data_IF_028488292881
#
_entry.id   IF_028488292881
#
_cell.length_a   1.000
_cell.length_b   1.000
_cell.length_c   1.000
_cell.angle_alpha   90.00
_cell.angle_beta   90.00
_cell.angle_gamma   90.00
#
_symmetry.space_group_name_H-M   'P 1'
#
loop_
_entity.id
_entity.type
_entity.pdbx_description
1 polymer ?
#
# COMPACT_ATOMS: atom_id res chain seq x y z
N UNK A 1 11.59 2.44 -16.92
CA UNK A 1 11.98 3.65 -15.89
C UNK A 1 11.24 3.30 -14.76
N UNK A 2 11.51 3.25 -13.63
CA UNK A 2 10.77 3.00 -12.55
C UNK A 2 10.24 4.35 -12.27
N UNK A 3 9.00 4.58 -11.22
CA UNK A 3 8.76 5.76 -10.46
C UNK A 3 8.45 5.48 -8.86
N UNK A 4 9.40 6.33 -8.58
CA UNK A 4 9.43 5.99 -6.55
C UNK A 4 8.96 7.08 -6.07
N UNK A 5 8.69 7.18 -4.51
CA UNK A 5 8.00 7.55 -4.19
C UNK A 5 8.47 7.18 -2.03
N UNK A 6 8.95 8.30 -1.69
CA UNK A 6 9.76 8.20 -0.48
C UNK A 6 8.40 8.65 0.77
N UNK A 7 9.24 8.37 2.16
CA UNK A 7 8.26 8.89 3.24
C UNK A 7 9.02 10.26 3.80
N UNK A 8 8.68 11.60 3.21
CA UNK A 8 9.48 12.63 3.65
C UNK A 8 8.51 13.60 4.48
N UNK A 9 9.32 15.04 4.43
CA UNK A 9 8.91 16.07 5.18
C UNK A 9 8.01 16.80 4.12
N UNK A 10 7.78 18.53 4.45
CA UNK A 10 6.75 19.00 4.03
C UNK A 10 7.91 20.20 3.10
N UNK A 11 8.89 19.76 2.95
CA UNK A 11 10.11 20.79 2.39
C UNK A 11 9.99 20.28 1.01
N UNK A 12 9.78 20.99 -0.02
CA UNK A 12 9.85 21.09 -1.62
C UNK A 12 9.47 20.29 -2.67
N UNK A 13 8.74 19.23 -1.92
CA UNK A 13 8.72 18.25 -2.81
C UNK A 13 6.61 18.05 -3.22
N UNK A 14 6.24 17.36 -4.43
CA UNK A 14 4.60 17.12 -4.32
C UNK A 14 4.38 15.91 -3.65
N UNK A 15 3.16 16.15 -2.38
CA UNK A 15 2.81 15.22 -1.85
C UNK A 15 1.94 14.86 -2.33
N UNK A 16 1.67 13.24 -2.54
CA UNK A 16 1.24 12.18 -2.95
C UNK A 16 0.50 11.51 -2.42
N UNK A 17 0.34 11.29 -0.48
CA UNK A 17 -0.30 10.73 0.12
C UNK A 17 0.89 10.47 1.09
N UNK A 18 -0.34 9.85 2.25
CA UNK A 18 0.57 9.51 3.92
C UNK A 18 0.01 8.29 4.03
N UNK A 19 1.04 7.94 5.11
CA UNK A 19 1.42 6.53 6.41
C UNK A 19 0.66 7.16 7.50
N UNK A 20 0.10 6.11 7.84
CA UNK A 20 -0.04 6.79 9.46
C UNK A 20 -1.53 7.72 9.19
N UNK A 21 -2.09 7.96 10.46
CA UNK A 21 -3.35 8.77 10.45
C UNK A 21 -4.42 8.34 10.60
N UNK A 22 -5.50 9.35 11.00
CA UNK A 22 -7.20 8.63 10.61
C UNK A 22 -7.71 8.21 8.83
N UNK A 23 -8.75 7.92 8.87
CA UNK A 23 -9.17 7.14 7.62
C UNK A 23 -9.46 8.52 6.57
N UNK A 24 -9.41 8.54 5.69
CA UNK A 24 -10.00 9.03 4.52
C UNK A 24 -11.67 9.26 4.43
N UNK A 25 -11.79 10.56 4.84
CA UNK A 25 -13.88 10.93 4.96
C UNK A 25 -14.11 9.90 3.57
N UNK A 26 -13.70 9.53 2.37
CA UNK A 26 -14.44 8.81 1.77
C UNK A 26 -15.06 7.23 2.41
N UNK A 27 -14.58 7.20 3.46
CA UNK A 27 -14.72 5.77 3.72
C UNK A 27 -15.87 6.04 5.48
N UNK A 28 -16.14 7.36 5.72
CA UNK A 28 -17.14 7.52 7.27
C UNK A 28 -18.50 7.00 6.89
N UNK A 29 -18.60 6.64 5.69
CA UNK A 29 -20.23 6.13 5.12
C UNK A 29 -19.91 5.06 4.77
N UNK A 30 -18.76 4.08 5.24
CA UNK A 30 -18.64 2.79 4.58
C UNK A 30 -18.03 1.54 5.66
N UNK A 31 -18.43 1.98 6.85
CA UNK A 31 -18.21 1.46 8.11
C UNK A 31 -17.98 -0.13 7.94
N UNK A 32 -19.45 -0.96 7.40
CA UNK A 32 -19.77 -2.45 6.88
C UNK A 32 -18.20 -3.00 6.22
N UNK A 33 -17.47 -2.14 5.37
CA UNK A 33 -16.58 -2.47 4.70
C UNK A 33 -15.32 -2.71 5.77
N UNK A 34 -14.94 -1.51 6.12
CA UNK A 34 -13.62 -1.25 6.97
C UNK A 34 -13.89 -1.64 8.01
N UNK A 35 -15.02 -2.03 9.10
CA UNK A 35 -14.74 -2.47 10.17
C UNK A 35 -13.75 -3.63 11.16
N UNK A 36 -13.60 -4.40 10.56
CA UNK A 36 -12.62 -5.52 10.91
C UNK A 36 -10.58 -4.72 10.94
N UNK A 37 -11.09 -3.31 9.78
CA UNK A 37 -9.48 -2.83 9.38
C UNK A 37 -8.94 -1.97 9.84
N UNK A 38 -8.08 -1.24 10.15
CA UNK A 38 -7.15 -0.01 9.98
C UNK A 38 -6.67 0.25 8.89
N UNK A 39 -6.92 1.64 8.35
CA UNK A 39 -6.32 2.37 7.57
C UNK A 39 -4.92 2.54 8.13
N UNK A 40 -4.25 2.08 6.84
CA UNK A 40 -2.57 1.90 6.91
C UNK A 40 -2.24 3.02 6.29
N UNK A 41 -2.21 3.37 4.71
CA UNK A 41 -1.75 4.05 4.08
C UNK A 41 -3.10 4.68 2.93
N UNK A 42 -2.83 6.08 2.06
CA UNK A 42 -3.23 6.29 1.09
C UNK A 42 -1.96 7.23 0.14
N UNK A 43 -2.35 6.87 -1.20
CA UNK A 43 -1.51 7.71 -2.27
C UNK A 43 -2.38 7.57 -3.21
N UNK A 44 -1.67 8.91 -4.04
CA UNK A 44 -2.26 9.08 -5.44
C UNK A 44 -1.67 8.37 -6.81
N UNK A 45 -2.38 7.78 -7.33
CA UNK A 45 -2.49 6.48 -8.35
C UNK A 45 -1.65 7.13 -9.35
N UNK A 46 0.03 6.80 -9.95
CA UNK A 46 1.13 7.33 -10.52
C UNK A 46 0.57 7.51 -12.24
N UNK A 47 -0.50 6.94 -12.42
CA UNK A 47 -1.09 7.06 -13.58
C UNK A 47 -2.29 7.58 -13.59
N UNK A 48 -3.20 7.82 -12.56
CA UNK A 48 -4.20 8.63 -12.87
C UNK A 48 -4.35 10.20 -11.21
N UNK A 49 -3.89 11.09 -11.33
CA UNK A 49 -3.86 12.06 -10.24
C UNK A 49 -5.18 11.65 -9.77
N UNK A 50 -6.52 12.28 -10.11
CA UNK A 50 -7.40 11.72 -10.01
C UNK A 50 -7.95 10.62 -8.64
N UNK A 51 -7.41 9.78 -9.18
CA UNK A 51 -7.55 8.48 -8.61
C UNK A 51 -6.36 8.48 -7.12
N UNK A 52 -7.35 7.60 -5.61
CA UNK A 52 -6.15 7.10 -5.05
C UNK A 52 -6.27 6.16 -4.46
N UNK A 53 -5.25 5.39 -4.38
CA UNK A 53 -5.62 3.92 -3.16
C UNK A 53 -5.36 3.97 -1.60
N UNK A 54 -6.10 3.39 -1.34
CA UNK A 54 -5.94 3.25 0.18
C UNK A 54 -6.06 2.10 0.73
N UNK A 55 -5.14 1.49 1.74
CA UNK A 55 -4.90 0.47 2.45
C UNK A 55 -5.07 -0.05 3.56
N UNK A 56 -5.64 -0.88 3.61
CA UNK A 56 -6.16 -1.32 4.88
C UNK A 56 -5.71 -2.29 5.25
N UNK A 57 -5.35 -2.85 6.84
CA UNK A 57 -4.84 -3.86 7.26
C UNK A 57 -5.79 -4.52 8.24
N UNK A 58 -5.83 -5.70 8.22
CA UNK A 58 -6.38 -6.58 9.86
C UNK A 58 -5.76 -6.25 11.20
N UNK A 59 -6.64 -5.69 11.96
CA UNK A 59 -5.58 -5.40 13.76
C UNK A 59 -4.78 -6.53 13.86
N UNK A 60 -5.00 -8.15 13.75
CA UNK A 60 -4.35 -9.62 13.85
C UNK A 60 -3.68 -10.00 12.83
N UNK A 61 -2.30 -9.83 13.42
CA UNK A 61 -1.08 -10.34 12.76
C UNK A 61 -1.31 -11.96 11.92
N UNK A 62 -1.67 -12.62 12.78
CA UNK A 62 -1.49 -13.70 12.76
C UNK A 62 -2.80 -14.36 11.58
N UNK A 63 -3.68 -13.40 11.50
CA UNK A 63 -4.73 -13.46 10.76
C UNK A 63 -4.18 -12.85 9.10
N UNK A 64 -3.48 -11.67 9.05
CA UNK A 64 -2.12 -11.14 8.29
C UNK A 64 -1.60 -12.32 7.24
N UNK A 65 -1.02 -13.55 8.59
CA UNK A 65 -0.13 -14.14 7.70
C UNK A 65 -0.79 -15.45 7.09
N UNK A 66 -1.74 -15.91 8.08
CA UNK A 66 -2.77 -16.58 7.36
C UNK A 66 -2.85 -16.59 5.99
N UNK A 67 -3.10 -15.06 5.71
CA UNK A 67 -3.88 -14.65 4.39
C UNK A 67 -2.81 -13.53 4.14
N UNK A 68 -1.62 -13.79 3.41
CA UNK A 68 -0.96 -12.85 2.87
C UNK A 68 -0.54 -12.92 0.99
N UNK A 69 -1.72 -14.24 0.49
CA UNK A 69 -1.82 -14.34 -0.65
C UNK A 69 -2.57 -14.23 -1.62
N UNK A 70 -2.92 -13.97 -2.63
CA UNK A 70 -4.61 -13.75 -3.71
C UNK A 70 -5.07 -15.73 -3.71
N UNK A 71 -5.77 -15.90 -3.52
CA UNK A 71 -7.20 -14.86 -3.82
C UNK A 71 -7.54 -14.57 -2.47
N UNK A 72 -6.53 -14.68 -1.39
CA UNK A 72 -7.33 -15.10 0.03
C UNK A 72 -6.56 -13.62 0.81
N UNK A 73 -5.73 -12.71 0.26
CA UNK A 73 -5.05 -11.90 0.88
C UNK A 73 -5.67 -10.72 1.85
N UNK A 74 -6.12 -11.09 2.77
CA UNK A 74 -6.45 -10.02 4.13
C UNK A 74 -6.06 -8.83 3.70
N UNK A 75 -5.29 -8.09 3.20
CA UNK A 75 -4.99 -6.56 2.91
C UNK A 75 -6.01 -5.96 2.06
N UNK A 76 -6.55 -5.04 1.93
CA UNK A 76 -7.52 -4.36 1.24
C UNK A 76 -6.99 -3.38 0.57
N UNK A 77 -7.20 -3.13 -0.55
CA UNK A 77 -6.95 -2.11 -1.51
C UNK A 77 -8.41 -1.66 -1.72
N UNK A 78 -8.63 0.05 -1.66
CA UNK A 78 -9.41 0.44 -2.45
C UNK A 78 -8.70 1.34 -3.10
N UNK A 79 -9.79 1.77 -4.37
CA UNK A 79 -9.92 2.93 -4.96
C UNK A 79 -10.41 3.69 -4.95
N UNK A 80 -10.54 5.31 -4.84
CA UNK A 80 -11.24 6.35 -4.97
C UNK A 80 -10.57 8.07 -5.45
N UNK A 81 -11.80 8.91 -5.51
CA UNK A 81 -11.51 9.70 -5.84
C UNK A 81 -10.72 10.46 -4.54
N UNK A 82 -9.85 11.60 -4.21
CA UNK A 82 -9.38 12.49 -3.22
C UNK A 82 -10.73 12.65 -2.37
N UNK A 83 -9.88 12.61 -1.31
CA UNK A 83 -10.42 12.69 -0.04
C UNK A 83 -9.41 13.57 1.02
N UNK A 84 -9.98 14.19 1.90
CA UNK A 84 -9.64 14.48 3.40
C UNK A 84 -8.95 13.40 4.11
N UNK A 85 -8.58 13.45 5.06
CA UNK A 85 -8.26 13.12 6.61
C UNK A 85 -9.41 13.27 7.75
N UNK A 86 -10.30 12.39 7.93
CA UNK A 86 -11.16 12.05 8.53
C UNK A 86 -10.96 12.64 10.52
N UNK A 87 -12.03 13.13 11.18
CA UNK A 87 -11.24 13.30 12.91
C UNK A 87 -11.81 11.85 13.69
N UNK A 88 -12.23 10.46 12.76
CA UNK A 88 -12.70 9.47 13.16
C UNK A 88 -11.17 8.47 13.56
N UNK A 89 -11.13 8.63 14.76
CA UNK A 89 -10.03 7.60 15.22
C UNK A 89 -10.13 6.21 15.41
N UNK A 90 -11.46 5.62 15.73
CA UNK A 90 -11.71 4.42 14.85
C UNK A 90 -10.79 3.50 14.18
N UNK A 91 -10.61 3.90 13.24
CA UNK A 91 -9.77 2.94 12.03
C UNK A 91 -8.70 3.56 11.78
N UNK A 92 -7.58 4.11 13.05
CA UNK A 92 -6.65 4.53 13.05
C UNK A 92 -5.41 3.17 13.41
N UNK A 93 -4.61 3.17 12.62
CA UNK A 93 -3.35 2.10 13.00
C UNK A 93 -2.76 2.88 14.13
N UNK A 94 -2.40 2.08 15.15
CA UNK A 94 -1.60 1.99 16.06
C UNK A 94 -0.38 1.74 15.54
N UNK A 95 0.85 2.39 16.17
CA UNK A 95 1.97 2.09 16.42
C UNK A 95 2.89 2.18 15.05
N UNK A 96 2.31 3.69 14.23
CA UNK A 96 2.78 3.95 13.57
C UNK A 96 2.42 5.66 13.36
N UNK A 97 3.43 6.40 13.33
CA UNK A 97 3.58 8.10 12.94
C UNK A 97 2.93 8.21 11.61
N UNK A 98 1.93 9.32 11.76
CA UNK A 98 1.94 10.12 10.71
C UNK A 98 2.92 10.52 10.10
N UNK A 99 3.07 10.46 8.44
CA UNK A 99 3.78 10.82 7.64
C UNK A 99 3.50 11.13 6.10
N UNK A 100 4.28 12.24 5.32
CA UNK A 100 3.68 11.97 4.19
C UNK A 100 4.30 11.42 3.42
N UNK A 101 4.08 11.06 2.01
CA UNK A 101 3.85 10.42 1.12
C UNK A 101 4.98 11.70 -0.26
N UNK A 102 6.10 11.35 -0.58
CA UNK A 102 6.32 12.47 -1.37
C UNK A 102 7.07 11.56 -2.71
N UNK A 103 6.90 12.23 -3.75
CA UNK A 103 6.71 11.63 -5.30
C UNK A 103 5.76 12.22 -6.28
N UNK A 104 5.47 11.67 -7.70
CA UNK A 104 6.74 10.12 -7.57
C UNK A 104 7.98 10.91 -8.65
N UNK A 105 8.57 10.42 -8.57
CA UNK A 105 10.35 10.59 -9.35
C UNK A 105 10.42 9.44 -10.25
N UNK A 106 11.26 9.78 -11.40
CA UNK A 106 11.62 8.88 -12.19
C UNK A 106 13.00 8.30 -12.22
N UNK A 107 12.70 7.03 -11.93
CA UNK A 107 14.33 6.53 -12.32
C UNK A 107 14.57 5.65 -12.88
N UNK A 108 16.01 5.10 -12.78
CA UNK A 108 16.36 3.77 -13.60
C UNK A 108 15.26 2.41 -12.97
N UNK A 109 15.35 1.39 -14.17
CA UNK A 109 14.60 0.51 -13.48
C UNK A 109 14.92 -0.16 -12.20
N UNK A 110 16.38 0.03 -11.94
CA UNK A 110 16.71 -0.95 -10.92
C UNK A 110 16.40 0.16 -9.40
N UNK A 111 16.30 0.69 -9.41
CA UNK A 111 16.45 1.86 -8.55
C UNK A 111 14.91 1.68 -7.64
N UNK A 112 14.42 1.28 -6.64
CA UNK A 112 13.25 1.18 -5.83
C UNK A 112 13.30 2.00 -4.48
N UNK A 113 12.45 2.21 -4.00
CA UNK A 113 12.12 3.09 -2.91
C UNK A 113 10.71 2.58 -2.23
N UNK A 114 10.25 2.78 -1.28
CA UNK A 114 8.88 2.73 0.20
C UNK A 114 7.90 2.73 -0.91
N UNK A 115 7.36 3.51 -2.22
CA UNK A 115 6.26 2.80 -2.92
C UNK A 115 7.27 2.74 -4.58
N UNK A 116 7.04 2.01 -5.13
CA UNK A 116 7.76 1.82 -6.86
C UNK A 116 6.22 1.39 -7.30
N UNK A 117 6.19 2.30 -8.48
CA UNK A 117 5.77 1.49 -9.88
C UNK A 117 6.53 1.03 -10.69
N UNK A 118 6.94 -0.76 -10.92
CA UNK A 118 7.73 -0.57 -12.12
C UNK A 118 6.90 -1.54 -12.79
N UNK A 119 7.80 -2.05 -14.07
CA UNK A 119 7.34 -3.10 -14.59
C UNK A 119 7.43 -4.89 -14.15
N UNK A 120 8.43 -4.78 -13.24
CA UNK A 120 8.36 -6.23 -12.58
C UNK A 120 8.46 -5.69 -11.07
N UNK A 121 8.36 -6.35 -9.95
CA UNK A 121 8.46 -6.40 -8.94
C UNK A 121 9.90 -6.83 -8.39
N UNK A 122 10.44 -5.85 -7.35
CA UNK A 122 11.35 -6.72 -6.39
C UNK A 122 10.85 -7.48 -5.35
N UNK A 123 10.93 -9.04 -5.36
CA UNK A 123 10.63 -10.33 -4.46
C UNK A 123 11.75 -9.80 -3.39
N UNK A 124 10.98 -9.99 -2.06
CA UNK A 124 11.94 -10.82 -1.36
C UNK A 124 12.12 -12.30 -1.35
N UNK A 125 11.07 -12.95 -1.77
CA UNK A 125 11.18 -14.51 -1.96
C UNK A 125 10.46 -14.76 -3.31
N UNK A 126 10.98 -15.24 -4.08
CA UNK A 126 11.18 -15.51 -5.82
C UNK A 126 10.47 -17.09 -6.05
N UNK A 127 9.38 -17.08 -5.77
CA UNK A 127 8.79 -18.21 -5.62
C UNK A 127 7.42 -18.14 -6.47
N UNK A 128 7.34 -18.90 -7.47
CA UNK A 128 5.85 -18.90 -8.81
C UNK A 128 4.61 -18.93 -8.34
N UNK A 129 4.02 -19.58 -6.94
CA UNK A 129 2.84 -19.50 -6.65
C UNK A 129 2.39 -17.91 -6.41
N UNK A 130 3.31 -17.63 -6.10
CA UNK A 130 2.57 -15.93 -5.05
C UNK A 130 1.84 -15.42 -6.80
N UNK A 131 2.19 -15.23 -7.62
CA UNK A 131 1.90 -14.91 -8.57
C UNK A 131 1.62 -15.71 -9.93
N UNK A 132 1.45 -16.95 -9.94
CA UNK A 132 0.91 -18.07 -11.23
C UNK A 132 -0.80 -17.95 -10.97
N UNK A 133 -1.43 -17.89 -10.18
CA UNK A 133 -3.09 -17.24 -9.83
C UNK A 133 -3.40 -15.93 -10.03
N UNK A 134 -3.05 -14.97 -9.95
CA UNK A 134 -2.98 -13.59 -10.14
C UNK A 134 -2.86 -13.36 -12.09
N UNK A 135 -1.29 -14.14 -12.01
CA UNK A 135 -1.70 -14.13 -13.61
C UNK A 135 -3.02 -14.58 -14.80
N UNK A 136 -3.36 -15.61 -14.19
CA UNK A 136 -4.24 -16.35 -14.65
C UNK A 136 -5.50 -16.18 -14.84
N UNK A 137 -5.87 -15.16 -13.55
CA UNK A 137 -6.97 -14.30 -13.53
C UNK A 137 -6.90 -12.91 -13.97
N UNK A 138 -6.09 -12.45 -15.01
CA UNK A 138 -6.25 -11.60 -15.50
C UNK A 138 -5.25 -9.89 -14.89
N UNK A 139 -4.61 -10.40 -13.25
CA UNK A 139 -3.84 -9.46 -13.13
C UNK A 139 -2.38 -9.36 -12.86
N UNK A 140 -2.06 -8.30 -13.27
CA UNK A 140 -0.86 -7.76 -13.71
C UNK A 140 -0.16 -7.17 -12.30
N UNK A 141 1.18 -7.17 -12.37
CA UNK A 141 2.31 -5.94 -11.08
C UNK A 141 2.26 -4.77 -11.68
N UNK A 142 1.65 -3.93 -10.54
CA UNK A 142 1.44 -3.01 -10.59
C UNK A 142 2.54 -1.71 -10.07
N UNK A 143 2.71 -1.96 -8.05
CA UNK A 143 2.90 -0.87 -7.34
C UNK A 143 3.80 -1.91 -6.08
N UNK A 144 4.56 -1.76 -5.69
CA UNK A 144 5.13 -2.19 -4.51
C UNK A 144 5.35 -1.41 -3.45
N UNK A 145 4.90 -1.34 -1.81
CA UNK A 145 4.95 -1.04 -1.01
C UNK A 145 6.52 -1.48 0.32
N UNK A 146 7.33 -1.08 0.17
CA UNK A 146 8.83 -1.72 0.73
C UNK A 146 8.53 -1.26 2.05
N UNK A 147 9.04 -1.74 3.30
CA UNK A 147 8.98 -1.43 4.72
C UNK A 147 10.62 -1.00 5.00
N UNK A 148 11.81 -1.71 4.07
CA UNK A 148 12.88 -1.37 4.27
C UNK A 148 13.27 -0.05 4.05
N UNK A 149 12.72 0.74 3.44
CA UNK A 149 12.28 2.64 3.20
C UNK A 149 11.72 3.14 4.40
N UNK A 150 11.15 1.99 5.16
CA UNK A 150 10.58 2.79 6.47
C UNK A 150 11.95 4.21 7.13
N UNK A 151 11.10 5.42 7.58
CA UNK A 151 12.18 6.74 8.44
C UNK A 151 11.99 5.96 9.86
N UNK A 152 13.20 6.02 10.34
CA UNK A 152 13.77 5.86 11.63
C UNK A 152 12.40 6.36 12.93
N UNK A 153 11.59 7.44 12.81
CA UNK A 153 10.66 7.89 13.49
C UNK A 153 9.59 7.33 12.98
N UNK A 154 9.32 6.83 11.93
CA UNK A 154 8.04 6.11 11.40
C UNK A 154 7.09 4.83 12.06
N UNK A 155 7.87 4.39 12.83
CA UNK A 155 7.32 3.15 13.62
C UNK A 155 7.57 3.47 14.84
N UNK A 156 6.66 3.14 16.06
CA UNK A 156 6.50 3.06 17.50
C UNK A 156 6.93 1.67 18.00
N UNK A 157 6.39 0.51 17.38
CA UNK A 157 6.41 -0.80 17.91
C UNK A 157 6.73 -1.84 16.62
N UNK A 158 6.01 -2.57 15.85
CA UNK A 158 7.24 -3.60 15.10
C UNK A 158 6.34 -2.81 13.43
N UNK A 159 7.16 -3.65 13.00
CA UNK A 159 6.93 -3.47 11.12
C UNK A 159 5.11 -4.37 10.71
N UNK A 160 4.63 -3.81 9.81
CA UNK A 160 3.26 -3.86 9.51
C UNK A 160 3.15 -5.30 8.82
N UNK A 161 4.88 -5.59 8.05
CA UNK A 161 4.60 -7.14 6.80
C UNK A 161 6.08 -7.61 7.30
N UNK A 162 6.52 -7.37 8.77
CA UNK A 162 7.28 -8.33 10.00
C UNK A 162 8.80 -7.83 8.87
N UNK A 163 8.84 -6.83 8.85
CA UNK A 163 10.34 -6.09 7.46
C UNK A 163 10.08 -6.68 5.81
N UNK A 164 9.14 -6.63 5.57
CA UNK A 164 8.57 -6.79 4.62
C UNK A 164 7.97 -5.70 3.16
N UNK A 165 7.67 -6.36 2.28
CA UNK A 165 6.97 -5.30 1.22
C UNK A 165 5.56 -6.17 1.07
N UNK A 166 4.97 -5.82 0.43
CA UNK A 166 3.20 -5.51 -0.37
C UNK A 166 3.40 -5.13 -1.76
N UNK A 167 2.91 -6.22 -2.94
CA UNK A 167 2.84 -6.05 -3.60
C UNK A 167 1.07 -6.14 -4.43
N UNK A 168 0.94 -4.85 -4.82
CA UNK A 168 -0.23 -4.81 -5.53
C UNK A 168 -0.39 -4.61 -7.03
N UNK A 169 -1.35 -5.52 -7.61
CA UNK A 169 -1.78 -5.98 -8.59
C UNK A 169 -2.89 -5.27 -9.33
N UNK A 170 -2.96 -5.01 -10.67
CA UNK A 170 -3.82 -4.13 -11.28
C UNK A 170 -4.47 -5.51 -12.27
N UNK A 171 -5.78 -5.45 -12.36
CA UNK A 171 -6.76 -6.03 -13.22
C UNK A 171 -6.79 -5.78 -14.74
N UNK A 172 -6.16 -6.69 -15.88
CA UNK A 172 -6.00 -6.04 -17.52
C UNK A 172 -7.36 -5.27 -17.93
N UNK A 173 -8.38 -5.75 -17.32
CA UNK A 173 -9.62 -5.10 -18.03
C UNK A 173 -10.35 -4.11 -17.41
N UNK A 174 -10.96 -4.48 -16.29
CA UNK A 174 -11.55 -4.02 -15.47
C UNK A 174 -10.63 -2.87 -14.95
N UNK A 175 -8.86 -2.75 -14.80
CA UNK A 175 -8.29 -1.83 -14.12
C UNK A 175 -8.43 -1.89 -12.68
N UNK A 176 -8.96 -2.64 -11.90
CA UNK A 176 -8.86 -2.49 -10.35
C UNK A 176 -7.53 -2.84 -9.79
N UNK A 177 -7.20 -2.33 -8.87
CA UNK A 177 -5.91 -2.62 -8.15
C UNK A 177 -6.51 -3.43 -6.91
N UNK A 178 -5.54 -4.35 -6.07
CA UNK A 178 -5.48 -5.37 -5.51
C UNK A 178 -4.35 -5.59 -4.53
N UNK A 179 -4.28 -5.92 -3.56
CA UNK A 179 -2.93 -6.36 -2.59
C UNK A 179 -2.94 -7.77 -3.26
N UNK A 180 -2.15 -8.59 -4.16
CA UNK A 180 -1.88 -9.81 -4.59
C UNK A 180 -1.17 -10.72 -3.23
N UNK A 181 -0.16 -9.67 -3.03
CA UNK A 181 0.39 -10.33 -1.86
C UNK A 181 0.85 -9.67 -0.99
N UNK A 182 1.58 -10.21 0.73
CA UNK A 182 2.90 -9.37 1.08
C UNK A 182 3.98 -10.63 1.62
N UNK A 183 5.16 -10.43 1.16
CA UNK A 183 6.34 -11.05 1.77
C UNK A 183 6.64 -10.36 2.97
N UNK A 184 7.23 -11.26 3.78
CA UNK A 184 8.21 -10.60 5.26
C UNK A 184 9.62 -11.69 5.50
N UNK A 185 10.79 -10.98 6.18
CA UNK A 185 12.10 -11.43 6.35
C UNK A 185 12.15 -11.92 7.84
#
# INVERSE_FOLDING_TARGET
MNLIASIGQEEEKKIIGRIGGNVPCFFLDKEKTIKEYRFYMVFQNPNNPKEFFSIFIPNEYGFMLDRNIYPNCSVKVFSHAFSKESKNTEYTLGGINKAHIIGYDQVDNNKFDFITKARTPKLLQDETYYTEKLKKDGYEFFIQVDENYYTNNLLQENYIFGYGALYLYKHRESGDVIAGFWQYS
#
